data_IF_059420411026
#
_entry.id   IF_059420411026
#
_cell.length_a   1.000
_cell.length_b   1.000
_cell.length_c   1.000
_cell.angle_alpha   90.00
_cell.angle_beta   90.00
_cell.angle_gamma   90.00
#
_symmetry.space_group_name_H-M   'P 1'
#
loop_
_entity.id
_entity.type
_entity.pdbx_description
1 polymer ?
#
# COMPACT_ATOMS: atom_id res chain seq x y z
N UNK A 1 -0.28 15.73 9.94
CA UNK A 1 1.25 14.45 9.81
C UNK A 1 0.67 14.54 8.46
N UNK A 2 1.97 14.33 7.20
CA UNK A 2 1.92 14.43 6.06
C UNK A 2 2.50 12.99 5.56
N UNK A 3 2.40 12.11 4.58
CA UNK A 3 2.93 11.04 4.33
C UNK A 3 1.61 9.85 5.14
N UNK A 4 0.72 9.91 5.92
CA UNK A 4 0.12 8.71 6.33
C UNK A 4 -0.58 7.73 5.12
N UNK A 5 -0.92 6.76 5.38
CA UNK A 5 -2.10 6.24 4.85
C UNK A 5 -3.62 7.08 4.71
N UNK A 6 -3.63 7.51 5.81
CA UNK A 6 -4.81 8.82 5.43
C UNK A 6 -4.67 10.05 4.62
N UNK A 7 -2.89 10.45 3.96
CA UNK A 7 -2.76 11.16 3.16
C UNK A 7 -2.89 10.52 1.53
N UNK A 8 -2.23 9.43 1.48
CA UNK A 8 -2.53 8.98 0.54
C UNK A 8 -4.15 8.47 -0.31
N UNK A 9 -4.95 8.33 0.77
CA UNK A 9 -6.11 7.63 0.46
C UNK A 9 -6.38 9.30 -0.04
N UNK A 10 -6.20 10.27 0.23
CA UNK A 10 -6.55 11.60 0.07
C UNK A 10 -6.82 11.36 -1.36
N UNK A 11 -5.50 11.38 -1.70
CA UNK A 11 -4.82 11.49 -3.39
C UNK A 11 -5.32 10.36 -4.52
N UNK A 12 -6.73 9.57 -3.78
CA UNK A 12 -7.60 8.85 -5.07
C UNK A 12 -8.43 9.48 -5.73
N UNK A 13 -8.03 9.62 -7.14
CA UNK A 13 -8.46 10.38 -8.30
C UNK A 13 -7.93 11.30 -8.98
N UNK A 14 -6.48 11.98 -7.87
CA UNK A 14 -5.69 12.85 -8.56
C UNK A 14 -4.09 12.30 -9.11
N UNK A 15 -3.33 11.77 -7.72
CA UNK A 15 -2.49 11.19 -8.13
C UNK A 15 -2.45 9.74 -8.25
N UNK A 16 -3.93 8.88 -7.98
CA UNK A 16 -3.74 7.82 -7.81
C UNK A 16 -4.90 7.46 -8.28
N UNK A 17 -4.91 6.59 -9.23
CA UNK A 17 -6.03 5.43 -9.52
C UNK A 17 -5.84 4.49 -9.15
N UNK A 18 -7.40 3.27 -8.67
CA UNK A 18 -7.54 2.63 -8.03
C UNK A 18 -7.24 1.51 -8.79
N UNK A 19 -6.88 0.23 -8.87
CA UNK A 19 -6.87 -0.87 -9.43
C UNK A 19 -7.41 -2.21 -9.12
N UNK A 20 -7.48 -3.12 -9.84
CA UNK A 20 -7.82 -4.29 -9.29
C UNK A 20 -6.72 -5.31 -8.92
N UNK A 21 -6.81 -5.77 -7.91
CA UNK A 21 -5.29 -6.58 -7.37
C UNK A 21 -5.06 -7.85 -8.63
N UNK A 22 -5.45 -8.02 -9.33
CA UNK A 22 -5.49 -8.77 -10.55
C UNK A 22 -4.90 -8.15 -11.66
N UNK A 23 -4.63 -6.42 -11.63
CA UNK A 23 -4.30 -5.35 -12.21
C UNK A 23 -2.72 -4.88 -12.10
N UNK A 24 -2.19 -5.77 -11.00
CA UNK A 24 -1.09 -5.04 -9.96
C UNK A 24 0.15 -5.56 -11.43
N UNK A 25 0.78 -4.37 -11.15
CA UNK A 25 2.32 -4.47 -11.56
C UNK A 25 3.78 -3.53 -11.12
N UNK A 26 4.53 -3.80 -11.78
CA UNK A 26 5.71 -2.76 -10.88
C UNK A 26 5.53 -1.76 -11.30
N UNK A 27 5.53 -0.90 -9.71
CA UNK A 27 5.53 0.35 -9.19
C UNK A 27 3.79 0.82 -9.08
N UNK A 28 2.64 0.32 -8.74
CA UNK A 28 1.88 0.61 -8.22
C UNK A 28 2.26 -0.06 -6.60
N UNK A 29 0.89 0.68 -5.57
CA UNK A 29 1.26 1.52 -4.69
C UNK A 29 -0.08 0.52 -3.92
N UNK A 30 0.28 -0.26 -2.56
CA UNK A 30 -0.50 -0.50 -1.98
C UNK A 30 -0.92 0.25 -0.78
N UNK A 31 -2.01 0.44 -0.37
CA UNK A 31 -2.08 1.03 0.97
C UNK A 31 -3.40 -0.01 2.17
N UNK A 32 -2.75 0.00 2.93
CA UNK A 32 -3.58 -1.33 3.72
C UNK A 32 -4.03 -0.76 5.37
N UNK A 33 -5.38 -1.12 5.50
CA UNK A 33 -6.20 0.54 6.58
C UNK A 33 -7.43 0.63 6.52
N UNK A 34 -8.16 1.35 7.48
CA UNK A 34 -9.33 1.49 7.43
C UNK A 34 -9.38 3.14 7.18
N UNK A 35 -10.06 3.41 6.20
CA UNK A 35 -10.21 5.13 4.73
C UNK A 35 -10.69 5.61 7.04
N UNK A 36 -10.32 6.73 7.12
CA UNK A 36 -10.52 7.36 8.55
C UNK A 36 -9.84 6.96 9.41
N UNK A 37 -9.23 5.84 9.82
CA UNK A 37 -8.94 5.22 11.04
C UNK A 37 -7.97 4.56 11.11
N UNK A 38 -7.03 5.05 9.84
CA UNK A 38 -5.66 4.20 9.83
C UNK A 38 -4.35 5.02 10.62
N UNK A 39 -4.74 6.02 11.30
CA UNK A 39 -3.52 6.61 12.38
C UNK A 39 -2.43 5.57 13.30
N UNK A 40 -1.64 5.93 13.10
CA UNK A 40 -0.35 4.72 13.64
C UNK A 40 -0.27 3.51 13.07
N UNK A 41 -0.33 2.50 13.93
CA UNK A 41 0.07 1.30 13.59
C UNK A 41 -1.30 0.51 12.85
N UNK A 42 -2.53 1.65 12.53
CA UNK A 42 -3.69 0.94 11.95
C UNK A 42 -3.44 0.97 10.26
N UNK A 43 -2.25 1.73 9.80
CA UNK A 43 -1.93 1.75 8.55
C UNK A 43 -0.76 1.21 8.08
N UNK A 44 -0.56 0.91 6.80
CA UNK A 44 0.70 0.39 5.91
C UNK A 44 0.54 0.46 4.69
N UNK A 45 1.59 0.93 3.96
CA UNK A 45 1.71 1.02 2.71
C UNK A 45 3.04 0.52 2.02
N UNK A 46 3.27 1.10 0.30
CA UNK A 46 4.64 0.40 -0.11
C UNK A 46 4.41 -0.13 -1.85
N UNK A 47 5.19 -0.44 -2.31
CA UNK A 47 5.16 -0.83 -3.92
C UNK A 47 5.41 -2.09 -4.44
N UNK A 48 4.61 -2.35 -5.20
CA UNK A 48 4.80 -3.44 -5.65
C UNK A 48 6.27 -3.21 -6.69
N UNK A 49 6.87 -4.31 -6.53
CA UNK A 49 8.30 -5.13 -7.48
C UNK A 49 7.61 -5.68 -8.43
N UNK A 50 6.46 -6.54 -8.45
CA UNK A 50 5.73 -7.54 -9.64
C UNK A 50 4.66 -8.05 -8.95
N UNK A 51 3.92 -8.91 -9.43
CA UNK A 51 2.28 -8.99 -9.63
C UNK A 51 2.30 -10.20 -8.09
N UNK A 52 3.43 -10.24 -7.24
CA UNK A 52 3.75 -11.12 -6.32
C UNK A 52 4.54 -10.65 -5.19
N UNK A 53 5.46 -10.01 -5.41
CA UNK A 53 5.89 -9.23 -4.12
C UNK A 53 6.38 -7.88 -4.55
N UNK A 54 6.32 -7.02 -3.49
CA UNK A 54 6.58 -5.50 -2.68
C UNK A 54 8.07 -5.15 -1.98
N UNK A 55 8.10 -3.90 -2.28
CA UNK A 55 9.03 -3.49 -1.97
C UNK A 55 8.07 -2.32 -0.71
N UNK A 56 9.11 -2.41 0.64
CA UNK A 56 7.97 -2.07 1.61
C UNK A 56 8.76 -1.90 3.14
N UNK A 57 8.29 -0.82 4.09
CA UNK A 57 9.01 -0.73 5.39
C UNK A 57 8.38 -1.64 6.35
N UNK A 58 8.59 -2.87 7.09
CA UNK A 58 7.99 -3.57 7.80
C UNK A 58 8.52 -3.94 8.77
N UNK A 59 7.66 -3.51 10.17
CA UNK A 59 8.29 -4.17 11.13
C UNK A 59 8.35 -5.33 11.83
N UNK A 60 7.70 -6.39 11.44
CA UNK A 60 8.00 -7.35 11.24
C UNK A 60 9.93 -8.43 11.07
N UNK A 61 10.38 -7.60 10.18
CA UNK A 61 11.41 -7.62 9.79
C UNK A 61 12.58 -6.42 10.01
N UNK A 62 12.18 -5.50 10.55
CA UNK A 62 13.19 -4.04 11.53
C UNK A 62 13.41 -3.29 10.20
N UNK A 63 12.73 -3.24 9.16
CA UNK A 63 13.74 -2.54 8.25
C UNK A 63 12.90 -2.59 6.58
N UNK A 64 13.93 -2.18 5.01
CA UNK A 64 13.40 -2.04 3.96
C UNK A 64 13.62 -3.61 3.72
N UNK A 65 12.33 -4.04 2.92
CA UNK A 65 12.60 -5.87 2.78
C UNK A 65 11.39 -5.95 1.30
N UNK A 66 12.24 -6.72 0.11
CA UNK A 66 11.50 -7.42 -0.42
C UNK A 66 10.59 -8.69 -0.11
N UNK A 67 9.74 -8.24 0.24
CA UNK A 67 8.84 -9.63 1.05
C UNK A 67 7.57 -9.86 -0.60
N UNK A 68 6.94 -11.07 -0.69
CA UNK A 68 5.90 -11.53 -1.11
C UNK A 68 4.42 -10.48 -0.90
N UNK A 69 3.70 -10.32 -1.55
CA UNK A 69 2.48 -9.64 -0.98
C UNK A 69 1.91 -10.68 -0.03
N UNK A 70 1.37 -11.66 -0.15
CA UNK A 70 0.53 -12.70 0.70
C UNK A 70 1.15 -12.69 2.27
N UNK A 71 1.22 -12.02 3.26
CA UNK A 71 1.12 -12.22 4.54
C UNK A 71 2.11 -11.12 4.76
N UNK A 72 2.08 -9.84 3.83
CA UNK A 72 2.99 -8.54 4.20
C UNK A 72 2.41 -7.55 4.02
N UNK A 73 1.33 -7.35 2.94
CA UNK A 73 0.39 -6.18 2.81
C UNK A 73 -0.83 -6.05 3.87
N UNK A 74 -1.63 -7.15 3.68
CA UNK A 74 -2.64 -7.33 5.39
C UNK A 74 -1.87 -7.57 6.33
N UNK A 75 -1.79 -7.25 7.43
CA UNK A 75 -2.09 -7.51 9.16
C UNK A 75 -3.56 -8.44 8.88
N UNK A 76 -3.97 -9.33 9.07
CA UNK A 76 -5.00 -9.94 8.98
C UNK A 76 -6.58 -9.50 9.54
N UNK A 77 -6.38 -8.16 10.06
CA UNK A 77 -7.61 -7.22 10.13
C UNK A 77 -7.86 -6.06 9.01
N UNK A 78 -7.13 -5.64 8.43
CA UNK A 78 -7.34 -4.23 7.90
C UNK A 78 -7.43 -4.96 5.87
N UNK A 79 -8.84 -3.86 5.11
CA UNK A 79 -8.35 -4.16 3.68
C UNK A 79 -7.01 -3.89 3.15
N UNK A 80 -7.04 -4.06 2.08
CA UNK A 80 -5.78 -3.63 1.37
C UNK A 80 -6.14 -2.97 0.02
N UNK A 81 -5.95 -1.96 -0.43
CA UNK A 81 -6.33 -1.50 -2.01
C UNK A 81 -5.00 -0.90 -2.56
N UNK A 82 -5.11 -1.27 -3.82
CA UNK A 82 -4.27 -0.81 -4.97
C UNK A 82 -4.44 0.09 -5.90
N UNK A 83 -3.41 1.06 -6.00
CA UNK A 83 -3.49 2.17 -7.16
C UNK A 83 -2.01 2.17 -8.17
N UNK A 84 -2.84 2.82 -8.79
CA UNK A 84 -1.62 3.05 -9.96
C UNK A 84 -1.37 4.68 -10.08
N UNK A 85 -0.04 5.56 -10.16
CA UNK A 85 0.57 6.58 -10.41
C UNK A 85 -0.28 7.10 -11.35
N UNK A 86 -1.08 7.73 -12.03
CA UNK A 86 -1.46 8.01 -13.35
C UNK A 86 -1.20 9.40 -13.79
N UNK A 87 -0.25 10.29 -13.35
CA UNK A 87 0.17 11.72 -13.54
C UNK A 87 1.49 12.13 -13.73
N UNK A 88 2.39 10.85 -14.78
CA UNK A 88 4.00 10.95 -14.91
C UNK A 88 3.96 11.63 -16.14
#
# INVERSE_FOLDING_TARGET
YAGTTENLYKEKGYLFKEIDARDIRRGDVFISGNEGYSLGAGGHTGIAYNDNSILHCTYKLDGIYLTPIKGYTAEHKYPVRWFRIVNR
#
